data_IF_876437806460
#
_entry.id   IF_876437806460
#
_cell.length_a   1.000
_cell.length_b   1.000
_cell.length_c   1.000
_cell.angle_alpha   90.00
_cell.angle_beta   90.00
_cell.angle_gamma   90.00
#
_symmetry.space_group_name_H-M   'P 1'
#
loop_
_entity.id
_entity.type
_entity.pdbx_description
1 polymer ?
#
# COMPACT_ATOMS: atom_id res chain seq x y z
N UNK A 1 15.41 -1.79 15.07
CA UNK A 1 14.18 -1.00 14.09
C UNK A 1 15.35 0.04 12.52
N UNK A 2 16.62 0.61 13.05
CA UNK A 2 17.47 0.91 12.24
C UNK A 2 17.96 0.08 11.30
N UNK A 3 18.28 -1.07 12.03
CA UNK A 3 18.87 -2.42 10.86
C UNK A 3 17.56 -2.59 9.83
N UNK A 4 16.60 -2.95 10.38
CA UNK A 4 15.03 -3.24 9.54
C UNK A 4 14.81 -2.31 8.93
N UNK A 5 15.43 -1.38 8.82
CA UNK A 5 15.06 0.04 7.86
C UNK A 5 16.26 -0.15 6.88
N UNK A 6 17.48 -0.46 6.94
CA UNK A 6 18.51 -0.94 5.91
C UNK A 6 18.62 -1.76 5.28
N UNK A 7 18.18 -2.78 5.81
CA UNK A 7 17.73 -3.89 4.96
C UNK A 7 16.43 -3.53 4.11
N UNK A 8 15.28 -3.18 4.29
CA UNK A 8 13.99 -3.06 3.70
C UNK A 8 14.45 -2.38 2.31
N UNK A 9 15.19 -0.61 2.61
CA UNK A 9 15.80 -0.07 1.79
C UNK A 9 16.58 -0.60 0.92
N UNK A 10 17.51 -1.60 1.42
CA UNK A 10 18.40 -2.10 0.15
C UNK A 10 17.98 -3.20 -0.60
N UNK A 11 16.37 -4.39 -0.04
CA UNK A 11 15.88 -4.57 -0.88
C UNK A 11 15.05 -3.97 -1.79
N UNK A 12 14.53 -2.83 -1.82
CA UNK A 12 13.57 -2.25 -2.45
C UNK A 12 13.75 -1.20 -3.56
N UNK A 13 15.68 -1.21 -3.01
CA UNK A 13 16.63 0.09 -3.94
C UNK A 13 16.11 1.58 -3.83
N UNK A 14 16.28 2.05 -2.59
CA UNK A 14 16.11 3.44 -2.41
C UNK A 14 17.41 4.05 -2.65
N UNK A 15 17.02 4.92 -3.06
CA UNK A 15 17.70 6.18 -3.58
C UNK A 15 18.29 6.69 -2.16
N UNK A 16 19.89 6.86 -2.46
CA UNK A 16 21.03 6.89 -1.20
C UNK A 16 20.61 8.37 -0.27
N UNK A 17 20.39 9.23 -1.12
CA UNK A 17 19.60 10.36 -0.37
C UNK A 17 18.60 10.30 0.45
N UNK A 18 17.32 9.71 0.03
CA UNK A 18 16.37 8.89 0.60
C UNK A 18 16.87 8.29 1.61
N UNK A 19 18.10 7.42 1.44
CA UNK A 19 17.94 6.37 2.56
C UNK A 19 18.83 7.25 4.07
N UNK A 20 19.11 8.44 3.16
CA UNK A 20 20.53 9.06 4.11
C UNK A 20 19.00 10.21 5.16
N UNK A 21 18.44 11.02 4.59
CA UNK A 21 17.41 11.52 5.17
C UNK A 21 16.32 11.11 6.10
N UNK A 22 15.78 9.87 5.25
CA UNK A 22 14.65 9.29 6.46
C UNK A 22 15.26 8.48 7.70
N UNK A 23 16.80 7.85 7.68
CA UNK A 23 17.82 7.63 8.89
C UNK A 23 17.97 8.84 9.83
N UNK A 24 18.04 9.71 9.17
CA UNK A 24 18.71 11.00 10.10
C UNK A 24 16.74 11.29 10.63
N UNK A 25 16.18 11.81 9.93
CA UNK A 25 14.57 11.84 10.68
C UNK A 25 14.26 11.06 11.43
N UNK A 26 14.29 9.54 11.54
CA UNK A 26 14.21 8.58 12.31
C UNK A 26 14.98 9.12 13.62
N UNK A 27 16.37 9.44 13.46
CA UNK A 27 17.00 9.27 14.51
C UNK A 27 16.73 10.87 15.37
N UNK A 28 16.11 12.10 14.70
CA UNK A 28 15.48 13.13 15.34
C UNK A 28 14.38 12.90 15.98
N UNK A 29 13.39 11.85 15.32
CA UNK A 29 11.90 11.58 16.32
C UNK A 29 12.89 10.68 17.48
N UNK A 30 13.28 9.70 17.49
CA UNK A 30 13.99 9.13 18.57
C UNK A 30 14.48 9.98 19.92
N UNK A 31 15.46 10.92 19.05
CA UNK A 31 15.84 11.73 20.42
C UNK A 31 15.13 12.74 21.08
N UNK A 32 13.72 13.17 20.11
CA UNK A 32 12.83 13.65 21.29
C UNK A 32 11.81 12.65 22.12
N UNK A 33 12.21 12.74 23.33
CA UNK A 33 11.71 11.47 24.02
C UNK A 33 9.73 12.01 23.58
N UNK A 34 9.43 13.11 23.66
CA UNK A 34 7.65 13.01 24.04
C UNK A 34 7.83 12.32 22.84
N UNK A 35 8.09 12.73 21.50
CA UNK A 35 7.47 12.27 20.50
C UNK A 35 8.00 10.79 20.21
N UNK A 36 9.33 10.06 20.50
CA UNK A 36 9.40 8.94 20.70
C UNK A 36 8.64 8.05 21.44
N UNK A 37 8.11 8.70 22.39
CA UNK A 37 6.82 7.96 23.46
C UNK A 37 6.14 7.35 22.74
N UNK A 38 5.24 8.86 21.88
CA UNK A 38 3.83 9.00 21.26
C UNK A 38 4.08 7.59 19.95
N UNK A 39 5.01 8.42 19.34
CA UNK A 39 5.01 6.82 17.64
C UNK A 39 5.17 5.65 18.46
N UNK A 40 6.28 5.10 19.55
CA UNK A 40 6.45 3.81 20.02
C UNK A 40 5.09 3.43 20.39
N UNK A 41 4.05 4.07 21.12
CA UNK A 41 3.16 3.81 21.89
C UNK A 41 1.94 3.03 21.06
N UNK A 42 2.19 3.92 19.08
CA UNK A 42 0.97 3.62 18.47
C UNK A 42 1.48 2.51 17.89
N UNK A 43 2.81 2.57 17.12
CA UNK A 43 3.59 1.54 16.80
C UNK A 43 3.25 -0.29 17.58
N UNK A 44 3.50 0.30 19.32
CA UNK A 44 2.88 -1.08 20.15
C UNK A 44 1.69 -1.63 20.01
N UNK A 45 0.45 -0.76 19.79
CA UNK A 45 -0.62 -0.79 19.46
C UNK A 45 -1.09 -1.32 18.64
N UNK A 46 -0.25 -1.09 16.88
CA UNK A 46 -0.94 -2.03 16.26
C UNK A 46 -0.07 -3.42 16.30
N UNK A 47 0.94 -3.77 16.82
CA UNK A 47 1.02 -5.19 17.42
C UNK A 47 0.57 -5.76 17.81
N UNK A 48 -0.04 -5.44 19.14
CA UNK A 48 -1.02 -6.27 19.83
C UNK A 48 -2.65 -6.00 19.90
N UNK A 49 -2.79 -5.43 19.55
CA UNK A 49 -4.34 -4.80 19.04
C UNK A 49 -4.23 -5.25 17.88
N UNK A 50 -5.24 -6.21 17.79
CA UNK A 50 -5.82 -6.66 16.01
C UNK A 50 -7.48 -6.32 15.45
N UNK A 51 -7.60 -4.87 16.68
CA UNK A 51 -8.73 -4.13 15.97
C UNK A 51 -8.52 -3.06 15.61
N UNK A 52 -7.16 -2.70 16.02
CA UNK A 52 -6.52 -1.32 15.33
C UNK A 52 -6.47 -0.74 14.19
N UNK A 53 -7.30 0.71 14.09
CA UNK A 53 -7.75 1.34 13.36
C UNK A 53 -6.66 2.27 12.89
N UNK A 54 -5.91 2.25 11.71
CA UNK A 54 -4.84 2.70 11.10
C UNK A 54 -4.87 4.91 11.46
N UNK A 55 -6.18 4.85 10.94
CA UNK A 55 -6.19 6.36 10.56
C UNK A 55 -6.50 7.39 12.00
N UNK A 56 -6.86 6.12 12.34
CA UNK A 56 -7.29 7.03 13.97
C UNK A 56 -5.95 7.21 15.11
N UNK A 57 -4.71 6.64 14.66
CA UNK A 57 -3.70 7.22 14.83
C UNK A 57 -2.81 8.75 14.02
N UNK A 58 -3.36 9.05 12.95
CA UNK A 58 -2.85 10.16 12.17
C UNK A 58 -2.88 11.49 12.97
N UNK A 59 -3.80 11.64 14.28
CA UNK A 59 -3.73 13.12 14.64
C UNK A 59 -2.22 12.84 15.62
N UNK A 60 -1.96 11.89 15.97
CA UNK A 60 -1.05 12.12 16.90
C UNK A 60 0.04 11.57 16.22
N UNK A 61 0.11 11.16 15.01
CA UNK A 61 1.46 11.27 13.80
C UNK A 61 1.48 12.66 13.87
N UNK A 62 0.48 13.73 13.34
CA UNK A 62 0.74 14.70 13.15
C UNK A 62 1.21 15.68 14.59
N UNK A 63 1.17 14.83 15.35
CA UNK A 63 1.84 15.88 17.16
C UNK A 63 3.27 15.32 16.61
N UNK A 64 3.63 13.93 16.68
CA UNK A 64 4.91 14.07 16.46
C UNK A 64 5.62 14.65 15.71
N UNK A 65 4.80 14.85 14.66
CA UNK A 65 5.60 15.65 13.21
C UNK A 65 6.03 17.47 14.03
N UNK A 66 4.73 17.89 14.45
CA UNK A 66 5.01 19.15 15.15
C UNK A 66 5.81 19.16 16.39
N UNK A 67 5.90 17.98 17.14
CA UNK A 67 7.56 17.99 18.15
C UNK A 67 8.59 17.48 17.62
N UNK A 68 9.12 17.31 16.44
CA UNK A 68 10.30 17.27 15.71
C UNK A 68 10.53 17.85 14.47
N UNK A 69 9.85 18.45 14.22
CA UNK A 69 9.58 19.58 13.33
C UNK A 69 9.99 19.26 11.70
N UNK A 70 9.54 17.82 11.85
CA UNK A 70 9.68 16.95 11.18
C UNK A 70 8.58 17.09 9.74
N UNK A 71 8.29 16.98 8.83
CA UNK A 71 6.87 16.95 7.52
C UNK A 71 6.18 15.72 8.12
N UNK A 72 5.16 15.92 8.36
CA UNK A 72 3.79 14.76 8.33
C UNK A 72 4.16 13.66 7.62
N UNK A 73 4.50 13.77 6.49
CA UNK A 73 4.63 13.24 5.52
C UNK A 73 5.98 11.89 5.72
N UNK A 74 6.81 12.82 5.89
CA UNK A 74 8.21 11.68 6.37
C UNK A 74 8.00 10.96 7.53
N UNK A 75 7.14 11.70 8.89
CA UNK A 75 6.46 10.59 9.97
C UNK A 75 5.52 9.29 9.65
N UNK A 76 4.85 9.51 8.27
CA UNK A 76 3.36 8.64 7.82
C UNK A 76 4.57 7.35 7.48
N UNK A 77 5.49 7.77 6.45
CA UNK A 77 6.45 6.92 5.83
C UNK A 77 7.40 5.91 6.76
N UNK A 78 7.86 6.74 7.80
CA UNK A 78 8.52 6.03 8.72
C UNK A 78 7.44 5.25 9.91
N UNK A 79 6.20 5.89 10.02
CA UNK A 79 5.48 4.70 10.46
C UNK A 79 5.16 3.33 9.99
N UNK A 80 4.76 3.83 8.48
CA UNK A 80 4.75 2.32 7.94
C UNK A 80 5.71 1.46 7.71
N UNK A 81 6.85 2.10 7.56
CA UNK A 81 8.19 1.42 7.81
C UNK A 81 8.29 0.30 8.99
N UNK A 82 8.09 0.96 9.98
CA UNK A 82 8.36 0.71 11.19
C UNK A 82 7.73 -0.22 11.26
N UNK A 83 5.49 -0.38 11.11
CA UNK A 83 4.60 -1.13 11.11
C UNK A 83 5.19 -2.41 9.92
N UNK A 84 5.98 -2.30 9.22
CA UNK A 84 6.39 -3.16 7.79
C UNK A 84 7.03 -4.53 8.41
N UNK A 85 7.47 -4.18 9.39
CA UNK A 85 7.95 -5.25 10.30
C UNK A 85 6.98 -6.01 11.20
N UNK A 86 6.12 -5.58 11.89
CA UNK A 86 5.28 -6.23 12.53
C UNK A 86 4.21 -7.15 11.51
N UNK A 87 3.89 -6.47 9.97
CA UNK A 87 3.15 -7.07 9.14
C UNK A 87 3.71 -8.22 8.68
N UNK A 88 5.04 -8.38 8.51
CA UNK A 88 5.75 -9.67 8.12
C UNK A 88 5.19 -10.95 8.79
N UNK A 89 5.41 -10.56 9.93
CA UNK A 89 4.54 -11.74 11.44
C UNK A 89 3.48 -11.85 11.06
N UNK A 90 2.62 -11.00 10.57
CA UNK A 90 1.35 -11.07 10.68
C UNK A 90 0.56 -12.17 9.37
N UNK A 91 1.96 -11.49 8.52
CA UNK A 91 1.75 -12.39 7.12
C UNK A 91 2.42 -13.83 7.18
N UNK A 92 2.69 -14.34 8.16
CA UNK A 92 3.61 -15.44 8.34
C UNK A 92 2.05 -16.56 9.07
N UNK A 93 2.10 -15.82 10.22
CA UNK A 93 1.20 -16.09 10.68
C UNK A 93 -0.66 -16.20 10.73
N UNK A 94 -0.83 -15.99 9.25
CA UNK A 94 -1.62 -16.22 8.46
C UNK A 94 -1.52 -16.86 7.19
N UNK A 95 -0.29 -17.34 7.02
CA UNK A 95 0.51 -18.36 5.82
C UNK A 95 0.67 -18.09 4.97
N UNK A 96 0.50 -16.48 4.82
CA UNK A 96 0.58 -16.07 3.39
C UNK A 96 1.45 -16.24 2.76
N UNK A 97 2.37 -16.13 1.34
CA UNK A 97 3.31 -16.19 1.12
C UNK A 97 3.72 -14.68 1.38
N UNK A 98 5.38 -15.30 1.53
CA UNK A 98 6.03 -13.79 1.66
C UNK A 98 6.47 -13.23 0.45
N UNK A 99 6.36 -13.60 -0.59
CA UNK A 99 6.51 -12.80 -1.66
C UNK A 99 5.42 -12.24 -2.19
N UNK A 100 4.28 -12.36 -1.53
CA UNK A 100 2.85 -11.37 -1.36
C UNK A 100 3.14 -10.47 -0.34
N UNK A 101 3.92 -10.64 0.56
CA UNK A 101 4.66 -9.95 1.61
C UNK A 101 5.03 -8.68 0.95
N UNK A 102 6.36 -9.05 0.50
CA UNK A 102 7.54 -8.59 -0.46
C UNK A 102 6.98 -7.09 -1.62
N UNK A 103 5.74 -8.06 -2.36
CA UNK A 103 5.22 -7.36 -3.56
C UNK A 103 4.28 -6.11 -2.82
N UNK A 104 3.49 -6.56 -1.54
CA UNK A 104 2.61 -5.33 -0.83
C UNK A 104 3.39 -4.54 -0.14
N UNK A 105 4.35 -4.76 0.02
CA UNK A 105 5.51 -3.74 0.73
C UNK A 105 6.18 -2.66 -0.22
N UNK A 106 6.03 -3.23 -1.14
CA UNK A 106 7.04 -2.22 -2.51
C UNK A 106 6.02 -1.07 -2.50
N UNK A 107 5.05 -0.87 -2.79
CA UNK A 107 4.07 0.55 -2.16
C UNK A 107 4.82 1.47 -1.33
N UNK A 108 5.67 1.34 0.14
CA UNK A 108 6.03 2.63 -0.11
C UNK A 108 7.16 3.09 -0.55
N UNK A 109 7.84 2.39 -1.23
CA UNK A 109 8.97 2.61 -2.10
C UNK A 109 8.02 3.81 -2.98
N UNK A 110 7.27 3.48 -3.83
CA UNK A 110 6.54 4.05 -4.60
C UNK A 110 6.04 5.96 -4.15
N UNK A 111 5.09 5.40 -3.06
CA UNK A 111 4.80 6.48 -2.32
C UNK A 111 5.83 7.12 -1.92
N UNK A 112 6.61 6.92 -1.39
CA UNK A 112 7.95 7.69 -1.24
C UNK A 112 8.59 8.85 -2.15
N UNK A 113 8.82 7.59 -3.76
CA UNK A 113 8.97 8.39 -4.86
C UNK A 113 7.98 9.56 -5.34
N UNK A 114 6.59 9.38 -5.30
CA UNK A 114 5.61 9.85 -5.67
C UNK A 114 5.83 11.48 -5.14
N UNK A 115 5.41 11.67 -3.60
CA UNK A 115 5.80 12.03 -2.32
C UNK A 115 6.72 12.71 -2.39
N UNK A 116 8.18 12.53 -2.94
CA UNK A 116 9.44 13.69 -3.14
C UNK A 116 9.16 14.38 -4.45
N UNK A 117 8.47 13.97 -5.65
CA UNK A 117 8.44 14.58 -7.03
C UNK A 117 7.12 15.24 -6.75
N UNK A 118 6.28 15.82 -5.99
CA UNK A 118 5.03 16.25 -5.51
C UNK A 118 5.61 17.34 -5.15
N UNK A 119 6.11 16.85 -3.45
CA UNK A 119 6.54 18.09 -2.44
C UNK A 119 8.00 17.72 -1.87
N UNK A 120 8.92 17.34 -2.39
CA UNK A 120 10.18 17.65 -2.51
C UNK A 120 10.60 17.13 -1.12
N UNK A 121 9.63 15.66 -0.55
CA UNK A 121 10.17 15.56 0.72
C UNK A 121 10.19 13.55 0.56
N UNK A 122 10.90 13.11 1.41
CA UNK A 122 10.70 11.92 1.32
C UNK A 122 9.91 11.14 2.32
N UNK A 123 9.06 10.98 2.08
CA UNK A 123 7.80 10.44 3.08
C UNK A 123 6.46 9.83 1.98
N UNK A 124 5.34 10.12 2.81
CA UNK A 124 4.14 9.27 1.93
C UNK A 124 3.21 10.63 2.29
N UNK A 125 2.71 11.41 1.10
CA UNK A 125 1.79 12.03 1.06
C UNK A 125 0.20 11.92 1.12
N UNK A 126 -0.11 10.32 1.07
CA UNK A 126 -1.30 9.77 0.69
C UNK A 126 -1.17 8.55 1.58
N UNK A 127 -0.93 8.67 3.15
CA UNK A 127 -1.10 7.77 3.95
C UNK A 127 -2.21 6.99 4.38
N UNK A 128 -3.30 7.66 3.65
CA UNK A 128 -4.48 6.75 3.92
C UNK A 128 -4.99 5.06 2.99
N UNK A 129 -3.17 5.47 1.64
CA UNK A 129 -3.71 4.43 0.49
C UNK A 129 -3.03 3.42 1.50
N UNK A 130 -1.99 3.64 2.29
CA UNK A 130 -1.21 2.34 3.10
C UNK A 130 -2.28 1.42 4.20
N UNK A 131 -3.34 1.98 4.71
CA UNK A 131 -4.51 1.51 5.29
C UNK A 131 -4.34 0.05 5.20
N UNK A 132 -4.52 -0.27 3.86
CA UNK A 132 -5.19 -1.43 3.37
C UNK A 132 -4.32 -2.57 3.41
N UNK A 133 -2.83 -1.93 3.17
CA UNK A 133 -2.11 -2.97 3.18
C UNK A 133 -1.80 -3.67 4.48
N UNK A 134 -2.02 -2.69 5.79
CA UNK A 134 -1.58 -2.55 7.06
C UNK A 134 -3.20 -3.04 7.81
N UNK A 135 -4.07 -3.53 7.22
CA UNK A 135 -4.75 -4.45 7.83
C UNK A 135 -5.26 -5.73 6.88
N UNK A 136 -4.58 -5.59 5.69
CA UNK A 136 -4.56 -6.81 5.22
C UNK A 136 -5.88 -6.93 4.19
N UNK A 137 -6.26 -5.87 3.91
CA UNK A 137 -7.59 -5.92 3.04
C UNK A 137 -6.71 -5.72 1.67
N UNK A 138 -5.69 -5.09 1.16
CA UNK A 138 -5.10 -4.77 0.18
C UNK A 138 -3.53 -5.48 -0.36
N UNK A 139 -3.56 -5.95 -1.07
CA UNK A 139 -2.16 -6.88 -1.23
C UNK A 139 -1.77 -6.53 -2.61
N UNK A 140 -0.51 -6.75 -2.93
CA UNK A 140 0.36 -6.85 -4.16
C UNK A 140 0.38 -8.23 -5.01
N UNK A 141 -0.26 -8.11 -6.07
CA UNK A 141 -0.40 -9.16 -7.08
C UNK A 141 0.59 -9.60 -7.85
N UNK A 142 1.46 -9.48 -8.23
CA UNK A 142 2.50 -9.17 -9.41
C UNK A 142 2.58 -7.76 -10.43
N UNK A 143 2.31 -7.65 -11.08
CA UNK A 143 2.31 -5.68 -11.13
C UNK A 143 1.25 -5.23 -10.55
N UNK A 144 -0.17 -5.61 -10.34
CA UNK A 144 -1.32 -5.08 -9.94
C UNK A 144 -1.20 -5.54 -8.20
N UNK A 145 -2.46 -4.21 -7.74
CA UNK A 145 -2.69 -4.71 -6.67
C UNK A 145 -3.97 -4.54 -6.14
N UNK A 146 -4.59 -5.53 -5.52
CA UNK A 146 -6.16 -5.93 -5.36
C UNK A 146 -6.63 -5.95 -3.85
N UNK A 147 -7.98 -5.46 -3.79
CA UNK A 147 -8.61 -5.65 -2.49
C UNK A 147 -10.48 -6.26 -2.83
N UNK A 148 -10.78 -6.59 -1.74
CA UNK A 148 -12.24 -7.23 -2.12
C UNK A 148 -13.07 -5.91 -1.75
N UNK A 149 -14.31 -5.05 -2.64
CA UNK A 149 -14.90 -4.57 -1.83
C UNK A 149 -16.23 -5.22 -2.44
N UNK A 150 -17.71 -4.24 -1.81
CA UNK A 150 -19.03 -4.60 -2.48
C UNK A 150 -19.40 -3.81 -3.47
N UNK A 151 -19.67 -4.29 -4.31
CA UNK A 151 -20.07 -3.87 -5.82
C UNK A 151 -21.40 -2.72 -5.27
N UNK A 152 -21.25 -1.72 -6.04
CA UNK A 152 -22.59 -0.38 -5.58
C UNK A 152 -23.56 -0.60 -6.56
N UNK A 153 -23.69 -1.40 -7.68
CA UNK A 153 -24.45 -1.38 -8.77
C UNK A 153 -24.92 -2.44 -9.17
N UNK A 154 -26.28 -2.73 -9.74
CA UNK A 154 -26.55 -4.63 -10.38
C UNK A 154 -26.64 -3.96 -12.04
N UNK A 155 -25.69 -5.13 -12.59
CA UNK A 155 -25.13 -5.06 -13.86
C UNK A 155 -25.30 -6.87 -14.07
N UNK A 156 -25.78 -7.00 -15.62
CA UNK A 156 -24.98 -8.01 -16.84
C UNK A 156 -23.71 -7.71 -17.86
N UNK A 157 -22.84 -8.71 -17.50
CA UNK A 157 -21.55 -8.37 -17.63
C UNK A 157 -21.39 -9.91 -18.66
N UNK A 158 -21.25 -10.41 -19.97
CA UNK A 158 -20.97 -11.35 -20.95
C UNK A 158 -21.67 -12.64 -20.43
N UNK A 159 -23.57 -11.91 -20.09
CA UNK A 159 -24.60 -12.99 -19.59
C UNK A 159 -24.59 -13.33 -18.30
N UNK A 160 -23.50 -12.87 -17.46
CA UNK A 160 -23.49 -12.87 -16.23
C UNK A 160 -23.88 -11.63 -15.15
N UNK A 161 -24.84 -12.01 -14.14
CA UNK A 161 -25.56 -11.17 -13.05
C UNK A 161 -24.17 -10.73 -12.19
N UNK A 162 -24.18 -9.38 -11.98
CA UNK A 162 -23.44 -9.10 -10.70
C UNK A 162 -24.71 -8.15 -9.85
N UNK A 163 -24.93 -8.69 -8.76
CA UNK A 163 -25.84 -7.64 -8.31
C UNK A 163 -24.85 -7.09 -7.16
N UNK A 164 -25.76 -5.82 -6.74
CA UNK A 164 -25.39 -5.09 -5.78
C UNK A 164 -25.18 -5.79 -5.04
N UNK A 165 -23.90 -5.33 -3.90
CA UNK A 165 -23.23 -5.93 -2.62
C UNK A 165 -22.79 -7.23 -3.08
N UNK A 166 -22.37 -8.04 -4.13
CA UNK A 166 -21.30 -8.68 -4.26
C UNK A 166 -20.44 -8.55 -3.95
N UNK A 167 -19.16 -9.64 -3.73
CA UNK A 167 -17.97 -9.14 -3.71
C UNK A 167 -17.22 -8.83 -4.72
N UNK A 168 -16.28 -8.10 -5.42
CA UNK A 168 -15.29 -8.11 -6.40
C UNK A 168 -14.51 -7.61 -6.29
N UNK A 169 -13.30 -7.71 -6.80
CA UNK A 169 -12.09 -7.84 -7.31
C UNK A 169 -11.97 -6.44 -7.67
N UNK A 170 -11.65 -5.22 -6.50
CA UNK A 170 -11.26 -4.18 -7.31
C UNK A 170 -9.53 -4.14 -7.27
N UNK A 171 -9.33 -3.51 -8.08
CA UNK A 171 -7.81 -3.27 -9.41
C UNK A 171 -7.13 -2.24 -8.85
N UNK A 172 -6.03 -1.82 -8.68
CA UNK A 172 -5.06 -0.78 -8.42
C UNK A 172 -3.71 -0.87 -9.33
N UNK A 173 -3.41 0.37 -9.74
CA UNK A 173 -2.01 0.40 -10.62
C UNK A 173 -1.37 1.47 -9.99
N UNK A 174 -0.17 0.67 -9.35
CA UNK A 174 1.12 1.59 -8.66
C UNK A 174 2.08 1.75 -9.61
N UNK A 175 2.79 2.83 -9.33
CA UNK A 175 3.82 3.97 -10.49
C UNK A 175 5.23 3.20 -10.49
N UNK A 176 5.02 1.57 -10.55
CA UNK A 176 5.84 0.78 -10.68
C UNK A 176 7.15 0.31 -12.10
N UNK A 177 6.19 1.31 -12.73
CA UNK A 177 6.39 0.90 -14.39
C UNK A 177 5.43 0.83 -15.24
N UNK A 178 5.90 0.44 -16.43
CA UNK A 178 4.98 0.15 -17.70
C UNK A 178 3.95 -1.08 -17.15
N UNK A 179 3.09 -0.94 -17.86
CA UNK A 179 1.85 -1.84 -17.73
C UNK A 179 1.75 -2.65 -19.12
N UNK A 180 2.97 -3.73 -19.01
CA UNK A 180 2.65 -4.55 -20.05
C UNK A 180 1.46 -5.40 -20.03
N UNK A 181 0.59 -5.87 -21.62
CA UNK A 181 -0.15 -6.70 -21.53
C UNK A 181 0.19 -8.11 -20.62
N UNK A 182 1.29 -8.98 -20.70
CA UNK A 182 1.53 -9.90 -20.46
C UNK A 182 1.66 -10.12 -18.32
N UNK A 183 2.07 -8.97 -17.83
CA UNK A 183 2.65 -8.54 -16.97
C UNK A 183 0.54 -8.40 -16.02
N UNK A 184 -0.25 -7.68 -16.65
CA UNK A 184 -1.17 -7.26 -16.04
C UNK A 184 -2.21 -9.31 -16.26
N UNK A 185 -2.19 -9.87 -17.20
CA UNK A 185 -2.88 -11.39 -17.15
C UNK A 185 -1.88 -11.90 -16.37
N UNK A 186 -0.54 -12.21 -16.11
CA UNK A 186 0.04 -12.80 -15.22
C UNK A 186 -0.78 -12.31 -13.66
N UNK A 187 -0.70 -10.80 -13.14
CA UNK A 187 -1.26 -10.42 -12.43
C UNK A 187 -3.00 -11.16 -12.03
N UNK A 188 -3.93 -10.66 -13.08
CA UNK A 188 -5.03 -11.28 -13.09
C UNK A 188 -5.26 -12.85 -12.63
N UNK A 189 -4.15 -13.30 -13.12
CA UNK A 189 -4.40 -15.14 -13.00
C UNK A 189 -4.01 -15.01 -11.37
N UNK A 190 -2.96 -14.66 -11.07
CA UNK A 190 -2.49 -14.51 -9.75
C UNK A 190 -3.75 -14.44 -8.60
N UNK A 191 -4.10 -13.20 -8.72
CA UNK A 191 -5.62 -12.48 -7.86
C UNK A 191 -6.86 -13.78 -8.57
N UNK A 192 -6.70 -14.18 -9.01
CA UNK A 192 -8.29 -15.03 -9.42
C UNK A 192 -7.37 -16.36 -8.69
N UNK A 193 -6.64 -17.16 -8.49
CA UNK A 193 -6.60 -17.93 -7.50
C UNK A 193 -6.67 -17.63 -6.12
N UNK A 194 -5.60 -16.45 -5.65
CA UNK A 194 -5.78 -15.79 -4.04
C UNK A 194 -7.19 -15.45 -3.96
N UNK A 195 -7.78 -14.84 -4.36
CA UNK A 195 -9.06 -14.91 -4.23
C UNK A 195 -10.69 -16.01 -4.17
N UNK A 196 -10.28 -17.09 -5.21
CA UNK A 196 -11.28 -18.16 -5.21
C UNK A 196 -12.06 -18.02 -4.45
N UNK A 197 -12.01 -18.43 -3.04
CA UNK A 197 -12.98 -18.57 -2.26
C UNK A 197 -14.31 -17.67 -2.47
N UNK A 198 -13.67 -16.53 -2.56
CA UNK A 198 -14.69 -15.44 -2.82
C UNK A 198 -15.44 -15.80 -4.03
N UNK A 199 -15.39 -16.25 -4.91
CA UNK A 199 -15.76 -16.44 -6.51
C UNK A 199 -16.71 -18.02 -6.62
N UNK A 200 -16.53 -18.66 -5.62
CA UNK A 200 -16.99 -20.24 -5.71
C UNK A 200 -18.36 -19.99 -6.71
N UNK A 201 -18.30 -21.30 -7.81
CA UNK A 201 -19.71 -21.04 -8.24
C UNK A 201 -20.07 -19.59 -9.22
N UNK A 202 -19.45 -18.70 -9.29
CA UNK A 202 -19.28 -17.90 -10.07
C UNK A 202 -18.11 -17.67 -10.51
N UNK A 203 -17.75 -16.56 -12.06
CA UNK A 203 -16.97 -15.96 -12.11
C UNK A 203 -16.09 -14.95 -11.64
N UNK A 204 -15.07 -14.57 -11.35
CA UNK A 204 -14.14 -13.71 -11.18
C UNK A 204 -14.64 -12.43 -11.77
N UNK A 205 -14.54 -11.36 -10.87
CA UNK A 205 -15.08 -10.30 -11.86
C UNK A 205 -13.96 -9.22 -11.06
N UNK A 206 -13.48 -8.82 -11.46
CA UNK A 206 -12.39 -7.40 -11.66
C UNK A 206 -13.03 -5.81 -11.71
N UNK A 207 -13.33 -5.25 -10.90
CA UNK A 207 -13.51 -3.89 -11.47
C UNK A 207 -12.25 -2.76 -11.11
N UNK A 208 -12.25 -1.80 -12.02
CA UNK A 208 -11.22 -0.49 -11.72
C UNK A 208 -11.98 0.73 -12.21
N UNK A 209 -11.69 1.69 -11.39
CA UNK A 209 -12.03 3.20 -11.34
C UNK A 209 -10.55 3.63 -11.43
N UNK A 210 -10.38 4.24 -12.93
CA UNK A 210 -9.20 4.92 -13.43
C UNK A 210 -9.34 5.87 -14.35
N UNK A 211 -8.47 6.93 -14.39
CA UNK A 211 -8.15 7.75 -15.12
C UNK A 211 -8.07 7.45 -16.79
N UNK A 212 -7.17 6.32 -16.62
CA UNK A 212 -7.08 5.40 -17.79
C UNK A 212 -8.00 5.07 -18.78
N UNK A 213 -9.37 4.76 -18.25
CA UNK A 213 -10.04 3.94 -18.75
C UNK A 213 -10.88 5.16 -19.51
N UNK A 214 -10.33 6.05 -19.68
CA UNK A 214 -11.26 7.44 -20.27
C UNK A 214 -10.95 7.30 -22.03
N UNK A 215 -12.38 7.25 -22.51
CA UNK A 215 -12.49 6.79 -24.01
C UNK A 215 -12.06 7.33 -24.78
N UNK A 216 -11.73 8.76 -24.51
CA UNK A 216 -10.92 9.35 -25.17
C UNK A 216 -9.75 9.21 -25.31
N UNK A 217 -8.54 8.38 -24.74
CA UNK A 217 -7.94 8.10 -24.92
C UNK A 217 -7.01 8.02 -26.53
N UNK A 218 -7.76 7.29 -27.15
CA UNK A 218 -7.58 6.91 -28.41
C UNK A 218 -7.39 7.64 -29.71
N UNK A 219 -7.95 8.84 -29.11
CA UNK A 219 -7.74 10.14 -30.05
C UNK A 219 -6.47 10.26 -30.05
N UNK A 220 -5.46 10.64 -28.86
CA UNK A 220 -4.05 11.21 -28.31
C UNK A 220 -3.23 10.37 -28.36
N UNK A 221 -3.42 9.26 -27.75
CA UNK A 221 -2.85 8.25 -27.20
C UNK A 221 -2.23 7.17 -28.33
N UNK A 222 -0.66 7.05 -28.98
CA UNK A 222 -0.24 6.04 -29.48
C UNK A 222 -0.84 5.06 -29.80
N UNK A 223 -1.20 3.92 -30.83
CA UNK A 223 -1.74 3.45 -30.85
C UNK A 223 -1.03 1.45 -29.84
N UNK A 224 0.04 1.67 -29.77
CA UNK A 224 1.23 0.66 -28.89
C UNK A 224 1.41 1.65 -27.31
N UNK A 225 0.42 2.06 -27.01
CA UNK A 225 0.47 2.61 -25.31
C UNK A 225 0.08 1.78 -24.72
#
# INVERSE_FOLDING_TARGET
>A
MIDYFIEFFEKYDYPKEAINDLLSAYQTLLSNQDANSIFQSIVKQYEVDDTFIIKDSYPQLEEVARKTDLSPYTIYLLFFLSLSKIMKEKYIAKNYSIKIFYKSMADLKYKMLECYKLHNIYGNCVPWWEDGFFQLTRIGLGRLQYEIVEHDTTLVIGGHLISKGDSVINMHIPSSGPLTVQDCMDSFGKAAEFYKEYFKERPTVFVCNSWLLFPYHLEFLPKDS
#
